data_IF_915696272578
#
_entry.id   IF_915696272578
#
_cell.length_a   1.000
_cell.length_b   1.000
_cell.length_c   1.000
_cell.angle_alpha   90.00
_cell.angle_beta   90.00
_cell.angle_gamma   90.00
#
_symmetry.space_group_name_H-M   'P 1'
#
loop_
_entity.id
_entity.type
_entity.pdbx_description
1 polymer ?
#
# COMPACT_ATOMS: atom_id res chain seq x y z
N UNK A 1 2.05 -33.55 15.23
CA UNK A 1 0.46 -33.17 15.55
C UNK A 1 -0.14 -32.07 14.32
N UNK A 2 -1.57 -31.73 14.25
CA UNK A 2 -1.73 -31.10 12.69
C UNK A 2 -1.86 -29.70 13.28
N UNK A 3 -1.19 -28.58 12.89
CA UNK A 3 -1.40 -27.25 12.95
C UNK A 3 -2.87 -26.48 12.84
N UNK A 4 -3.36 -25.74 13.30
CA UNK A 4 -4.77 -25.23 13.49
C UNK A 4 -4.86 -24.10 12.38
N UNK A 5 -6.15 -24.05 11.96
CA UNK A 5 -6.56 -23.17 10.90
C UNK A 5 -7.79 -22.28 11.13
N UNK A 6 -7.83 -20.55 11.32
CA UNK A 6 -8.96 -20.37 12.02
C UNK A 6 -9.37 -19.10 11.46
N UNK A 7 -10.21 -18.17 11.89
CA UNK A 7 -10.32 -16.96 11.71
C UNK A 7 -9.91 -16.01 12.66
N UNK A 8 -9.10 -15.36 11.92
CA UNK A 8 -8.86 -14.03 13.14
C UNK A 8 -9.14 -12.92 13.41
N UNK A 9 -9.67 -12.07 13.95
CA UNK A 9 -9.73 -10.61 13.64
C UNK A 9 -8.67 -9.49 13.83
N UNK A 10 -8.60 -8.43 12.88
CA UNK A 10 -6.81 -8.21 12.62
C UNK A 10 -6.31 -7.05 13.96
N UNK A 11 -7.34 -6.79 14.45
CA UNK A 11 -7.06 -5.92 15.56
C UNK A 11 -6.33 -6.66 16.82
N UNK A 12 -6.55 -8.25 16.83
CA UNK A 12 -6.04 -9.37 17.44
C UNK A 12 -4.03 -8.89 17.64
N UNK A 13 -3.73 -8.61 18.85
CA UNK A 13 -2.17 -7.86 18.89
C UNK A 13 -1.22 -9.23 18.10
N UNK A 14 -2.13 -10.24 18.31
CA UNK A 14 -0.84 -11.71 17.38
C UNK A 14 -0.82 -11.39 16.08
N UNK A 15 -1.34 -10.98 15.78
CA UNK A 15 -1.37 -10.36 13.67
C UNK A 15 -0.48 -9.46 13.98
N UNK A 16 -0.75 -8.74 14.51
CA UNK A 16 0.25 -7.30 14.62
C UNK A 16 1.60 -7.69 15.00
N UNK A 17 1.99 -8.80 16.08
CA UNK A 17 3.49 -9.29 16.36
C UNK A 17 3.54 -10.15 15.00
N UNK A 18 2.47 -11.03 14.70
CA UNK A 18 3.29 -11.77 13.47
C UNK A 18 3.93 -10.54 12.16
N UNK A 19 3.15 -9.61 11.90
CA UNK A 19 3.67 -8.98 11.13
C UNK A 19 4.64 -8.38 10.77
N UNK A 20 4.75 -7.67 11.92
CA UNK A 20 6.24 -6.82 12.32
C UNK A 20 7.43 -7.79 12.49
N UNK A 21 7.26 -9.47 12.52
CA UNK A 21 8.53 -10.44 12.45
C UNK A 21 8.28 -10.81 11.32
N UNK A 22 7.61 -10.87 10.46
CA UNK A 22 7.18 -11.52 8.92
C UNK A 22 8.29 -10.39 8.14
N UNK A 23 9.19 -11.50 7.00
CA UNK A 23 10.09 -10.60 6.11
C UNK A 23 9.07 -9.82 4.78
N UNK A 24 8.24 -10.61 4.82
CA UNK A 24 7.18 -10.61 3.36
C UNK A 24 6.21 -9.42 3.96
N UNK A 25 5.74 -8.70 5.02
CA UNK A 25 4.89 -8.27 5.62
C UNK A 25 5.14 -6.76 5.16
N UNK A 26 3.96 -5.84 4.32
CA UNK A 26 3.74 -4.40 3.72
C UNK A 26 2.63 -3.70 5.09
N UNK A 27 2.83 -2.22 4.42
CA UNK A 27 1.71 -1.57 4.92
C UNK A 27 0.43 -2.30 5.16
N UNK A 28 0.30 -3.41 4.31
CA UNK A 28 -0.98 -3.65 3.65
C UNK A 28 -1.71 -4.74 4.38
N UNK A 29 -0.73 -4.94 5.07
CA UNK A 29 -0.77 -6.33 6.48
C UNK A 29 -1.36 -5.41 8.09
N UNK A 30 -0.58 -4.60 7.99
CA UNK A 30 -0.66 -4.04 9.25
C UNK A 30 -2.39 -3.51 9.59
N UNK A 31 -2.29 -3.43 10.99
CA UNK A 31 -3.40 -3.01 11.63
C UNK A 31 -4.18 -1.99 11.63
N UNK A 32 -3.24 -1.13 11.19
CA UNK A 32 -4.09 0.75 10.95
C UNK A 32 -4.01 0.74 9.61
N UNK A 33 -3.95 -0.43 8.51
CA UNK A 33 -4.55 -0.04 7.23
C UNK A 33 -5.90 -1.05 7.41
N UNK A 34 -6.23 -2.00 8.05
CA UNK A 34 -7.10 -2.70 8.09
C UNK A 34 -8.23 -1.74 8.97
N UNK A 35 -7.90 -1.09 10.02
CA UNK A 35 -8.79 0.32 10.72
C UNK A 35 -9.13 1.42 9.49
N UNK A 36 -7.73 1.60 8.93
CA UNK A 36 -8.32 2.78 7.49
C UNK A 36 -9.16 2.37 6.62
N UNK A 37 -9.65 1.04 6.37
CA UNK A 37 -10.78 0.44 5.75
C UNK A 37 -12.25 0.48 6.28
N UNK A 38 -11.59 -0.31 7.57
CA UNK A 38 -12.99 -0.16 8.56
C UNK A 38 -13.67 0.89 9.16
N UNK A 39 -13.29 1.75 9.18
CA UNK A 39 -13.43 2.94 9.38
C UNK A 39 -13.56 3.78 8.10
N UNK A 40 -13.42 3.74 6.77
CA UNK A 40 -13.54 4.54 5.69
C UNK A 40 -14.92 3.93 5.01
N UNK A 41 -14.76 2.68 4.99
CA UNK A 41 -16.17 1.71 3.80
C UNK A 41 -17.11 0.99 4.94
N UNK A 42 -16.66 0.94 5.97
CA UNK A 42 -17.44 0.47 6.50
C UNK A 42 -17.04 -1.52 6.25
N UNK A 43 -16.05 -1.58 6.32
CA UNK A 43 -15.43 -3.47 5.55
C UNK A 43 -15.36 -4.21 6.70
N UNK A 44 -15.82 -5.28 7.09
CA UNK A 44 -15.42 -6.32 8.14
C UNK A 44 -13.66 -6.90 7.33
N UNK A 45 -13.30 -6.69 8.09
CA UNK A 45 -11.49 -7.39 7.86
C UNK A 45 -11.14 -8.20 8.67
N UNK A 46 -10.61 -9.52 8.32
CA UNK A 46 -10.21 -10.49 9.15
C UNK A 46 -9.05 -11.39 8.31
N UNK A 47 -8.64 -12.08 8.85
CA UNK A 47 -7.20 -13.14 8.54
C UNK A 47 -7.54 -14.65 8.36
N UNK A 48 -7.56 -15.41 8.11
CA UNK A 48 -7.06 -17.13 7.70
C UNK A 48 -5.90 -17.03 7.80
N UNK A 49 -5.73 -17.96 9.65
CA UNK A 49 -4.22 -17.54 10.26
C UNK A 49 -3.90 -19.69 10.42
N UNK A 50 -3.12 -19.39 10.15
CA UNK A 50 -2.62 -21.23 10.64
C UNK A 50 -1.39 -20.85 11.71
N UNK A 51 -1.90 -21.36 12.89
CA UNK A 51 -1.09 -21.61 14.15
C UNK A 51 -0.72 -22.40 14.52
N UNK A 52 0.69 -22.61 15.60
CA UNK A 52 0.90 -24.06 15.72
C UNK A 52 0.80 -24.19 16.68
N UNK A 53 0.98 -25.39 17.74
CA UNK A 53 0.45 -26.23 19.04
C UNK A 53 0.23 -25.08 20.20
N UNK A 54 1.70 -23.97 20.23
CA UNK A 54 1.78 -23.00 20.91
C UNK A 54 0.84 -21.57 20.98
N UNK A 55 0.55 -21.93 19.83
CA UNK A 55 -0.88 -21.38 19.81
C UNK A 55 -0.13 -19.75 18.79
N UNK A 56 1.43 -19.67 18.79
CA UNK A 56 2.32 -18.41 17.23
C UNK A 56 1.30 -18.91 15.88
N UNK A 57 1.35 -17.59 15.86
CA UNK A 57 0.71 -17.30 14.44
C UNK A 57 2.39 -17.77 13.05
N UNK A 58 2.08 -18.89 12.31
CA UNK A 58 2.47 -19.43 11.18
C UNK A 58 2.68 -19.09 9.67
N UNK A 59 1.56 -18.85 9.55
CA UNK A 59 0.82 -17.97 8.16
C UNK A 59 -0.40 -17.58 8.49
N UNK A 60 -0.28 -16.35 7.47
CA UNK A 60 -1.76 -15.86 7.37
C UNK A 60 -2.24 -15.32 6.13
N UNK A 61 -3.60 -14.74 5.90
CA UNK A 61 -4.07 -14.55 4.14
C UNK A 61 -5.38 -13.57 5.09
N UNK A 62 -5.00 -12.19 5.15
CA UNK A 62 -5.80 -11.08 5.12
C UNK A 62 -6.71 -10.68 3.92
N UNK A 63 -7.93 -11.13 4.56
CA UNK A 63 -9.26 -10.63 3.37
C UNK A 63 -10.62 -9.47 3.85
N UNK A 64 -11.22 -9.40 3.20
CA UNK A 64 -12.55 -8.41 3.69
C UNK A 64 -13.36 -9.37 2.94
N UNK A 65 -14.73 -9.62 3.52
CA UNK A 65 -15.97 -9.54 2.88
C UNK A 65 -16.63 -8.92 2.46
N UNK A 66 -16.81 -8.59 1.27
CA UNK A 66 -17.74 -7.86 0.65
C UNK A 66 -18.72 -8.46 0.05
N UNK A 67 -20.41 -7.57 0.28
CA UNK A 67 -21.42 -8.04 0.25
C UNK A 67 -22.11 -6.70 -1.02
N UNK A 68 -22.34 -6.84 -2.18
CA UNK A 68 -23.14 -5.99 -2.35
C UNK A 68 -24.83 -6.17 -2.84
N UNK A 69 -25.58 -5.32 -3.07
CA UNK A 69 -26.38 -5.87 -3.33
C UNK A 69 -27.14 -6.89 -4.31
N UNK A 70 -28.18 -7.97 -4.18
CA UNK A 70 -27.97 -9.03 -5.67
C UNK A 70 -26.75 -9.63 -6.07
N UNK A 71 -25.23 -9.29 -5.50
CA UNK A 71 -24.27 -9.73 -5.64
C UNK A 71 -24.12 -10.71 -5.09
N UNK A 72 -23.46 -11.75 -5.72
CA UNK A 72 -22.46 -13.30 -4.63
C UNK A 72 -21.55 -12.20 -3.65
N UNK A 73 -21.36 -12.81 -2.67
CA UNK A 73 -20.22 -12.54 -1.74
C UNK A 73 -19.21 -12.75 -2.38
N UNK A 74 -18.17 -11.58 -2.06
CA UNK A 74 -16.80 -11.73 -2.52
C UNK A 74 -16.13 -11.05 -1.09
N UNK A 75 -14.91 -12.51 -1.09
CA UNK A 75 -13.77 -12.17 -0.46
C UNK A 75 -12.62 -11.85 -1.04
N UNK A 76 -12.30 -10.52 -0.85
CA UNK A 76 -10.86 -9.55 -1.48
C UNK A 76 -9.48 -9.70 -0.18
N UNK A 77 -8.53 -10.35 -0.77
CA UNK A 77 -7.47 -9.94 -0.46
C UNK A 77 -6.30 -8.77 -0.49
N UNK A 78 -6.88 -7.89 0.44
CA UNK A 78 -7.51 -6.57 0.67
C UNK A 78 -8.19 -5.41 -0.62
N UNK A 79 -9.27 -5.09 -0.50
CA UNK A 79 -9.42 -3.79 -1.33
C UNK A 79 -8.70 -2.69 -1.03
N UNK A 80 -8.70 -1.76 -1.85
CA UNK A 80 -7.67 -0.77 -2.22
C UNK A 80 -6.18 -0.72 -1.74
N UNK A 81 -5.74 -2.04 -1.65
CA UNK A 81 -3.95 -2.51 -1.71
C UNK A 81 -3.82 -2.48 -2.91
N UNK A 82 -2.74 -2.24 -2.87
CA UNK A 82 -2.10 -2.80 -4.47
C UNK A 82 -1.40 -3.59 -4.58
N UNK A 83 -1.16 -4.82 -3.54
CA UNK A 83 -0.69 -6.26 -3.32
C UNK A 83 -1.12 -6.90 -1.69
N UNK A 84 -1.26 -7.91 -1.41
CA UNK A 84 -1.34 -8.29 -0.47
C UNK A 84 -1.50 -9.95 -0.73
N UNK A 85 0.27 -10.14 0.14
CA UNK A 85 0.58 -11.46 -0.37
C UNK A 85 0.21 -12.17 0.62
N UNK A 86 0.08 -14.06 0.80
CA UNK A 86 -0.30 -13.91 2.10
C UNK A 86 1.17 -14.47 2.42
N UNK A 87 1.09 -14.02 3.84
CA UNK A 87 1.86 -14.59 4.87
C UNK A 87 2.35 -15.86 5.46
N UNK A 88 3.69 -16.53 4.72
CA UNK A 88 3.90 -17.84 4.96
C UNK A 88 5.14 -18.17 4.90
N UNK A 89 5.34 -19.47 5.40
CA UNK A 89 6.94 -20.23 5.34
C UNK A 89 6.70 -20.79 3.84
N UNK A 90 5.62 -20.87 3.33
CA UNK A 90 6.14 -21.50 1.83
C UNK A 90 4.41 -22.15 1.32
N UNK A 91 4.59 -22.13 0.00
CA UNK A 91 3.79 -22.72 -0.71
C UNK A 91 2.23 -23.19 -0.53
N UNK A 92 2.81 -24.97 0.20
CA UNK A 92 2.07 -25.30 1.20
C UNK A 92 0.92 -25.13 2.05
N UNK A 93 1.68 -24.30 2.62
CA UNK A 93 0.75 -23.48 3.83
C UNK A 93 0.04 -21.99 3.33
N UNK A 94 0.20 -21.63 1.70
CA UNK A 94 -0.90 -20.36 1.60
C UNK A 94 -2.21 -21.67 1.13
N UNK A 95 -1.60 -22.89 0.42
CA UNK A 95 -2.95 -23.54 -0.25
C UNK A 95 -3.55 -24.08 1.03
N UNK A 96 -3.31 -24.35 1.60
CA UNK A 96 -3.83 -24.38 3.07
C UNK A 96 -4.68 -23.38 3.43
N UNK A 97 -4.36 -22.49 3.71
CA UNK A 97 -5.11 -21.04 3.87
C UNK A 97 -6.58 -20.88 3.14
N UNK A 98 -5.63 -21.02 1.52
CA UNK A 98 -6.67 -20.59 0.45
C UNK A 98 -8.27 -22.09 0.78
N UNK A 99 -7.81 -22.61 0.84
CA UNK A 99 -8.66 -24.10 0.97
C UNK A 99 -9.48 -23.92 1.49
N UNK A 100 -8.79 -23.69 3.51
CA UNK A 100 -9.86 -23.33 4.07
C UNK A 100 -10.84 -22.17 4.07
N UNK A 101 -10.61 -21.10 3.26
CA UNK A 101 -11.42 -20.10 3.54
C UNK A 101 -12.36 -20.30 2.48
N UNK A 102 -12.19 -21.01 1.54
CA UNK A 102 -13.38 -21.45 0.52
C UNK A 102 -14.16 -22.25 1.43
N UNK A 103 -13.55 -23.28 2.18
CA UNK A 103 -14.69 -24.12 3.35
C UNK A 103 -15.77 -23.30 3.88
N UNK A 104 -15.10 -22.61 4.56
CA UNK A 104 -16.07 -21.34 5.46
C UNK A 104 -17.08 -20.77 4.87
N UNK A 105 -16.53 -20.16 3.14
CA UNK A 105 -17.44 -19.19 2.72
C UNK A 105 -17.79 -20.13 1.32
N UNK A 106 -18.54 -20.86 1.23
CA UNK A 106 -18.94 -22.27 0.07
C UNK A 106 -19.79 -20.97 -0.82
N UNK A 107 -19.46 -20.64 -1.80
CA UNK A 107 -19.99 -20.50 -3.05
C UNK A 107 -19.36 -19.11 -2.56
N UNK A 108 -18.53 -18.23 -2.37
CA UNK A 108 -18.16 -16.90 -2.04
C UNK A 108 -16.81 -16.76 -3.73
N UNK A 109 -17.37 -15.49 -4.16
CA UNK A 109 -16.14 -15.44 -5.62
C UNK A 109 -15.01 -15.11 -4.88
N UNK A 110 -13.36 -15.71 -4.88
CA UNK A 110 -12.34 -15.02 -3.91
C UNK A 110 -11.51 -13.91 -4.81
N UNK A 111 -11.03 -13.40 -5.09
CA UNK A 111 -10.22 -12.42 -5.40
C UNK A 111 -8.76 -12.30 -4.50
N UNK A 112 -7.85 -12.97 -5.05
CA UNK A 112 -6.09 -12.68 -4.11
C UNK A 112 -5.71 -11.66 -5.10
N UNK A 113 -4.72 -11.11 -4.72
CA UNK A 113 -4.13 -9.89 -5.05
C UNK A 113 -2.13 -10.32 -4.77
N UNK A 114 -1.92 -11.20 -5.44
CA UNK A 114 -0.79 -11.56 -5.31
C UNK A 114 -0.48 -12.74 -6.26
N UNK A 115 0.98 -13.48 -6.42
CA UNK A 115 0.90 -14.52 -7.00
C UNK A 115 0.79 -15.54 -6.41
N UNK A 116 -0.40 -16.69 -6.72
CA UNK A 116 -0.66 -17.83 -6.32
C UNK A 116 0.51 -18.95 -7.13
N UNK A 117 0.03 -20.05 -6.04
CA UNK A 117 0.72 -21.73 -6.91
C UNK A 117 -1.10 -22.18 -7.51
N UNK A 118 -0.88 -22.30 -9.01
CA UNK A 118 -1.64 -23.03 -10.29
C UNK A 118 -2.70 -23.94 -8.86
N UNK A 119 -3.88 -23.46 -8.30
CA UNK A 119 -5.04 -24.56 -8.07
C UNK A 119 -6.29 -24.41 -8.98
N UNK A 120 -7.02 -25.44 -8.47
CA UNK A 120 -8.48 -25.93 -9.02
C UNK A 120 -9.10 -24.61 -9.18
N UNK A 121 -9.96 -24.09 -9.56
CA UNK A 121 -10.77 -23.12 -9.43
C UNK A 121 -10.18 -21.89 -9.16
N UNK A 122 -9.02 -21.54 -9.41
CA UNK A 122 -8.24 -20.27 -9.36
C UNK A 122 -7.97 -20.00 -10.87
N UNK A 123 -8.48 -18.83 -11.32
CA UNK A 123 -7.77 -18.19 -12.58
C UNK A 123 -6.76 -17.06 -12.46
N UNK A 124 -5.99 -16.86 -13.34
CA UNK A 124 -5.49 -15.28 -13.30
C UNK A 124 -5.83 -14.41 -13.92
N UNK A 125 -6.75 -13.66 -12.98
CA UNK A 125 -7.70 -12.32 -13.56
C UNK A 125 -6.56 -11.14 -14.01
N UNK A 126 -5.56 -11.33 -13.50
CA UNK A 126 -4.59 -9.59 -14.21
C UNK A 126 -3.43 -10.10 -13.78
N UNK A 127 -2.66 -9.41 -14.40
CA UNK A 127 -0.67 -9.22 -14.16
C UNK A 127 -1.02 -7.86 -13.51
N UNK A 128 0.33 -7.70 -13.10
CA UNK A 128 0.58 -6.35 -12.18
C UNK A 128 2.50 -6.53 -12.49
N UNK A 129 2.83 -5.43 -12.36
CA UNK A 129 4.46 -5.34 -11.99
C UNK A 129 4.68 -4.72 -10.99
N UNK A 130 4.64 -5.07 -10.03
CA UNK A 130 5.56 -4.75 -8.65
C UNK A 130 7.08 -4.17 -8.93
N UNK A 131 7.29 -2.97 -8.98
CA UNK A 131 8.99 -1.97 -8.63
C UNK A 131 9.39 -2.16 -7.71
N UNK A 132 10.01 -2.46 -7.05
CA UNK A 132 11.20 -2.28 -6.41
C UNK A 132 12.65 -1.52 -5.93
N UNK A 133 13.30 -0.86 -5.06
CA UNK A 133 14.00 -0.17 -6.07
C UNK A 133 14.82 -0.34 -4.31
N UNK A 134 15.99 -1.22 -4.25
CA UNK A 134 16.70 -1.71 -3.25
C UNK A 134 17.51 0.06 -2.85
N UNK A 135 17.21 0.35 -1.55
CA UNK A 135 18.27 1.20 -1.58
C UNK A 135 19.36 1.44 -0.56
N UNK A 136 20.05 -0.20 -0.07
CA UNK A 136 21.14 -0.66 0.07
C UNK A 136 22.64 0.33 -0.46
N UNK A 137 23.51 0.94 -0.05
CA UNK A 137 24.55 1.38 -0.79
C UNK A 137 24.19 3.11 -0.68
N UNK A 138 23.04 3.50 0.13
CA UNK A 138 22.70 4.65 0.68
C UNK A 138 22.71 5.60 -1.37
N UNK A 139 22.70 6.68 -0.98
CA UNK A 139 22.00 8.60 -1.92
C UNK A 139 23.19 8.35 -3.19
N UNK A 140 24.13 7.78 -2.59
CA UNK A 140 25.47 7.96 -3.76
C UNK A 140 25.27 6.74 -4.63
N UNK A 141 24.64 5.88 -4.24
CA UNK A 141 24.47 4.53 -4.79
C UNK A 141 23.48 4.74 -5.90
N UNK A 142 22.15 5.28 -5.00
CA UNK A 142 21.26 5.31 -5.70
C UNK A 142 21.24 6.55 -7.20
N UNK A 143 21.97 7.16 -6.65
CA UNK A 143 22.36 8.18 -7.88
C UNK A 143 22.74 7.86 -8.76
N UNK A 144 23.80 6.62 -8.87
CA UNK A 144 24.55 6.52 -9.74
C UNK A 144 23.65 5.40 -10.82
N UNK A 145 22.60 4.91 -10.39
CA UNK A 145 22.14 4.10 -10.88
C UNK A 145 21.00 4.89 -11.67
N UNK A 146 20.30 6.21 -11.42
CA UNK A 146 19.55 6.89 -12.15
C UNK A 146 19.73 7.03 -13.77
N UNK A 147 18.55 6.92 -14.71
CA UNK A 147 18.82 6.59 -15.82
C UNK A 147 19.08 8.60 -16.32
N UNK A 148 19.96 8.73 -17.49
CA UNK A 148 20.43 10.44 -18.03
C UNK A 148 19.05 11.32 -18.07
N UNK A 149 18.15 10.51 -18.72
CA UNK A 149 16.98 11.27 -18.70
C UNK A 149 16.36 11.80 -17.07
N UNK A 150 16.28 11.25 -16.15
CA UNK A 150 15.90 11.85 -14.92
C UNK A 150 16.69 12.48 -14.23
N UNK A 151 18.10 12.34 -14.36
CA UNK A 151 19.00 13.63 -13.69
C UNK A 151 19.00 14.86 -14.69
N UNK A 152 18.69 14.65 -15.74
CA UNK A 152 18.30 15.76 -16.57
C UNK A 152 17.23 16.65 -16.28
N UNK A 153 15.55 16.11 -16.19
CA UNK A 153 14.38 16.58 -15.23
C UNK A 153 14.43 16.89 -13.65
N UNK A 154 15.36 16.10 -13.11
CA UNK A 154 15.58 16.73 -12.34
C UNK A 154 16.25 18.20 -11.88
N UNK A 155 18.01 18.50 -12.65
CA UNK A 155 18.44 19.49 -12.93
C UNK A 155 17.42 20.50 -13.38
N UNK A 156 16.61 20.50 -14.00
CA UNK A 156 15.47 20.94 -14.88
C UNK A 156 14.62 21.66 -13.59
N UNK A 157 13.97 20.45 -12.93
CA UNK A 157 13.05 20.80 -11.65
C UNK A 157 13.75 22.15 -11.21
N UNK A 158 15.36 21.60 -10.97
CA UNK A 158 15.89 23.20 -9.24
C UNK A 158 16.30 24.13 -10.24
N UNK A 159 16.49 24.30 -11.48
CA UNK A 159 16.56 25.36 -12.07
C UNK A 159 15.20 26.32 -12.27
N UNK A 160 14.31 25.42 -12.09
CA UNK A 160 12.62 26.61 -12.57
C UNK A 160 12.36 26.49 -11.18
N UNK A 161 12.91 26.76 -9.93
CA UNK A 161 12.73 27.03 -8.75
C UNK A 161 11.67 25.71 -8.25
N UNK A 162 11.54 24.98 -8.83
CA UNK A 162 10.54 23.57 -7.80
C UNK A 162 11.08 23.24 -6.28
N UNK A 163 10.49 23.23 -5.61
CA UNK A 163 10.79 22.54 -4.01
C UNK A 163 10.53 21.82 -3.87
N UNK A 164 11.18 20.67 -2.89
CA UNK A 164 9.71 19.88 -2.21
C UNK A 164 9.99 20.10 -0.65
N UNK A 165 9.01 19.90 -0.79
CA UNK A 165 8.07 20.27 1.27
C UNK A 165 7.75 18.88 1.55
N UNK A 166 8.22 17.90 2.53
CA UNK A 166 7.64 16.71 3.57
C UNK A 166 6.76 17.55 4.42
N UNK A 167 5.97 16.92 4.80
CA UNK A 167 4.65 17.16 5.43
C UNK A 167 4.41 15.65 5.88
N UNK A 168 4.64 15.95 7.44
CA UNK A 168 4.17 14.55 8.23
C UNK A 168 2.79 14.83 9.08
N UNK A 169 2.54 15.71 9.14
CA UNK A 169 1.57 16.66 10.31
C UNK A 169 0.48 16.33 9.40
N UNK A 170 0.24 16.09 7.97
CA UNK A 170 -1.09 16.20 7.12
C UNK A 170 -1.52 16.77 7.15
N UNK A 171 -1.06 18.86 7.05
CA UNK A 171 -1.06 19.78 6.82
C UNK A 171 -1.39 20.23 5.68
N UNK A 172 -0.78 19.55 4.86
CA UNK A 172 -0.81 19.50 3.55
C UNK A 172 -2.09 18.52 2.63
N UNK A 173 -2.91 18.15 3.41
CA UNK A 173 -3.69 17.30 2.77
C UNK A 173 -4.76 18.09 1.61
N UNK A 174 -5.18 19.23 2.27
CA UNK A 174 -5.92 19.74 1.13
C UNK A 174 -5.74 20.09 -0.06
N UNK A 175 -3.80 20.69 -0.40
CA UNK A 175 -3.59 20.27 -1.26
C UNK A 175 -3.00 18.71 -2.10
N UNK A 176 -2.73 18.09 -1.44
CA UNK A 176 -2.88 16.41 -2.21
C UNK A 176 -3.84 16.27 -2.55
N UNK A 177 -5.58 16.11 -2.11
CA UNK A 177 -6.73 16.17 -2.60
C UNK A 177 -7.01 16.81 -3.20
N UNK A 178 -6.64 18.14 -3.52
CA UNK A 178 -6.87 19.18 -4.85
C UNK A 178 -6.36 18.31 -6.32
N UNK A 179 -4.91 18.29 -6.23
CA UNK A 179 -4.39 17.37 -7.09
C UNK A 179 -4.29 16.01 -7.27
N UNK A 180 -5.26 15.08 -6.10
CA UNK A 180 -5.57 13.84 -6.89
C UNK A 180 -6.89 13.92 -6.95
N UNK A 181 -7.86 14.76 -6.79
CA UNK A 181 -8.82 15.23 -7.46
C UNK A 181 -8.82 15.42 -8.92
N UNK A 182 -7.93 16.35 -9.50
CA UNK A 182 -7.57 16.62 -10.68
C UNK A 182 -6.82 15.54 -11.64
N UNK A 183 -6.12 14.46 -10.94
CA UNK A 183 -5.38 13.21 -11.86
C UNK A 183 -6.72 12.41 -11.82
N UNK A 184 -7.17 12.29 -10.76
CA UNK A 184 -8.36 11.11 -11.12
C UNK A 184 -9.16 11.19 -12.02
N UNK A 185 -9.70 12.50 -12.24
CA UNK A 185 -11.17 13.04 -12.90
C UNK A 185 -10.08 12.75 -14.54
N UNK A 186 -8.82 13.49 -14.79
CA UNK A 186 -8.45 13.12 -16.24
C UNK A 186 -7.97 11.61 -16.34
N UNK A 187 -8.05 11.01 -15.20
CA UNK A 187 -7.35 9.31 -15.59
C UNK A 187 -9.37 8.37 -16.06
N UNK A 188 -10.56 9.43 -15.54
CA UNK A 188 -12.04 8.93 -15.67
C UNK A 188 -11.94 7.74 -14.31
N UNK A 189 -11.14 7.72 -13.22
CA UNK A 189 -11.59 6.62 -12.22
C UNK A 189 -12.65 7.72 -11.24
N UNK A 190 -13.24 6.62 -10.29
CA UNK A 190 -13.34 7.47 -9.26
C UNK A 190 -12.73 7.97 -7.78
N UNK A 191 -12.41 9.08 -7.35
CA UNK A 191 -12.11 9.87 -6.45
C UNK A 191 -12.52 9.01 -5.41
N UNK A 192 -11.65 8.51 -4.50
CA UNK A 192 -11.68 8.62 -2.76
C UNK A 192 -12.11 9.23 -2.19
N UNK A 193 -12.83 9.50 -1.20
CA UNK A 193 -13.65 10.00 -0.49
C UNK A 193 -12.49 11.06 0.09
N UNK A 194 -12.44 12.24 0.43
CA UNK A 194 -11.49 12.80 1.49
C UNK A 194 -11.77 12.32 2.93
N UNK A 195 -12.31 11.62 3.37
CA UNK A 195 -12.62 10.46 4.51
C UNK A 195 -11.81 9.50 4.36
N UNK A 196 -11.10 9.02 3.59
CA UNK A 196 -10.15 7.96 3.53
C UNK A 196 -9.01 8.84 3.57
N UNK A 197 -8.82 9.93 3.22
CA UNK A 197 -7.18 10.34 3.23
C UNK A 197 -7.19 10.82 4.91
N UNK A 198 -8.39 11.64 5.06
CA UNK A 198 -8.34 12.00 6.42
C UNK A 198 -8.40 11.26 7.91
N UNK A 199 -8.53 9.68 7.66
CA UNK A 199 -8.30 8.45 8.69
C UNK A 199 -7.23 8.23 8.26
N UNK A 200 -6.63 8.22 7.11
CA UNK A 200 -5.09 7.54 6.45
C UNK A 200 -4.38 8.41 7.89
N UNK A 201 -4.13 9.81 7.32
CA UNK A 201 -3.69 10.67 8.37
C UNK A 201 -3.47 10.27 9.01
N UNK A 202 -4.34 10.59 10.06
CA UNK A 202 -4.75 9.88 11.64
C UNK A 202 -4.48 8.88 12.11
N UNK A 203 -4.46 7.67 10.89
CA UNK A 203 -3.95 6.46 11.09
C UNK A 203 -2.45 6.20 10.97
N UNK A 204 -1.62 7.13 10.46
CA UNK A 204 -0.46 6.74 10.43
C UNK A 204 0.61 7.51 10.17
N UNK A 205 0.33 8.75 10.11
CA UNK A 205 0.90 9.60 10.64
C UNK A 205 2.15 10.32 11.67
N UNK A 206 1.06 9.98 12.44
CA UNK A 206 1.03 10.29 14.17
C UNK A 206 2.34 9.13 14.62
N UNK A 207 2.51 7.93 14.16
CA UNK A 207 3.39 6.77 14.35
C UNK A 207 4.67 7.26 12.94
N UNK A 208 4.49 8.38 12.49
CA UNK A 208 5.53 7.65 11.70
C UNK A 208 5.86 7.22 10.76
N UNK A 209 4.86 6.30 10.26
CA UNK A 209 4.47 5.76 9.24
C UNK A 209 3.80 5.93 8.35
N UNK A 210 3.61 7.12 7.85
CA UNK A 210 2.81 8.24 7.02
C UNK A 210 3.41 9.26 6.69
N UNK A 211 3.45 10.17 5.50
CA UNK A 211 4.01 11.27 4.88
C UNK A 211 3.52 11.78 3.66
N UNK A 212 3.70 12.90 3.32
CA UNK A 212 3.18 13.82 1.90
C UNK A 212 4.68 14.24 1.46
N UNK A 213 5.07 14.41 0.43
CA UNK A 213 6.13 15.24 -0.63
C UNK A 213 5.04 16.05 -1.67
N UNK A 214 5.48 17.19 -1.20
CA UNK A 214 4.53 18.36 -2.08
C UNK A 214 5.52 18.99 -3.01
N UNK A 215 5.98 18.57 -4.59
CA UNK A 215 6.75 19.67 -5.41
C UNK A 215 5.56 21.27 -5.35
N UNK A 216 6.48 22.33 -5.00
CA UNK A 216 5.98 23.26 -5.29
C UNK A 216 7.02 24.79 -5.96
N UNK A 217 6.34 25.49 -6.54
CA UNK A 217 7.01 26.57 -7.04
C UNK A 217 6.52 27.76 -6.56
N UNK A 218 7.29 28.54 -6.21
CA UNK A 218 6.70 29.50 -5.03
C UNK A 218 5.21 28.53 -4.19
N UNK A 219 4.32 29.83 -4.27
CA UNK A 219 3.35 29.20 -3.58
C UNK A 219 2.33 28.14 -3.86
N UNK A 220 2.44 27.65 -5.20
CA UNK A 220 1.95 26.87 -6.10
C UNK A 220 2.25 25.71 -5.46
N UNK A 221 1.33 24.72 -5.51
CA UNK A 221 1.56 22.97 -5.64
C UNK A 221 1.22 22.18 -6.83
N UNK A 222 2.52 21.94 -7.50
CA UNK A 222 2.40 21.45 -8.67
C UNK A 222 2.11 20.23 -8.99
N UNK A 223 2.70 19.04 -7.69
CA UNK A 223 2.32 17.72 -7.74
C UNK A 223 2.48 17.20 -6.02
N UNK A 224 2.12 16.53 -5.79
CA UNK A 224 1.94 15.52 -4.50
C UNK A 224 2.26 14.55 -4.88
N UNK A 225 2.92 13.80 -3.34
CA UNK A 225 2.89 11.88 -3.24
C UNK A 225 2.27 11.98 -2.11
N UNK A 226 1.94 10.56 -1.71
CA UNK A 226 1.76 9.63 -0.51
C UNK A 226 2.79 8.52 -0.22
N UNK A 227 3.71 9.11 0.51
CA UNK A 227 4.25 7.79 0.84
C UNK A 227 3.92 7.15 2.36
N UNK A 228 3.74 5.45 2.39
CA UNK A 228 3.68 4.97 3.95
C UNK A 228 4.73 3.84 3.80
N UNK A 229 5.37 4.00 5.21
CA UNK A 229 6.56 3.35 5.81
C UNK A 229 5.95 1.92 6.94
N UNK A 230 6.51 0.92 6.38
CA UNK A 230 6.15 -0.16 7.22
C UNK A 230 7.49 -1.37 7.13
N UNK A 231 8.14 -1.66 8.71
CA UNK A 231 9.36 -2.34 8.59
C UNK A 231 10.72 -1.04 7.87
N UNK A 232 11.21 -1.92 7.12
CA UNK A 232 12.21 -0.87 6.00
C UNK A 232 11.99 -1.03 5.00
N UNK A 233 10.34 -1.08 4.10
CA UNK A 233 9.88 -0.77 2.91
C UNK A 233 9.28 0.55 3.37
N UNK A 234 9.94 1.29 2.30
CA UNK A 234 8.96 3.23 2.20
C UNK A 234 8.29 2.80 0.61
N UNK A 235 6.68 2.36 0.67
CA UNK A 235 5.62 2.23 -0.23
C UNK A 235 4.89 4.23 -0.58
N UNK A 236 5.29 3.83 -2.50
CA UNK A 236 4.73 5.18 -3.28
C UNK A 236 3.54 4.17 -3.32
N UNK A 237 2.18 5.13 -2.18
CA UNK A 237 0.54 4.87 -2.36
C UNK A 237 -0.12 6.04 -3.58
N UNK A 238 0.23 6.70 -3.62
CA UNK A 238 -0.89 7.91 -4.02
C UNK A 238 0.71 8.94 -5.33
N UNK A 239 0.24 9.46 -6.50
CA UNK A 239 0.96 10.39 -6.73
C UNK A 239 -0.27 11.28 -7.15
N UNK A 240 -0.07 12.35 -7.52
CA UNK A 240 -1.18 13.47 -7.86
C UNK A 240 -0.27 14.59 -8.38
N UNK A 241 -0.78 15.81 -9.74
CA UNK A 241 -0.18 16.63 -10.80
C UNK A 241 -1.01 17.39 -11.06
N UNK A 242 -0.63 18.34 -11.56
CA UNK A 242 -1.30 19.12 -12.13
C UNK A 242 -0.76 19.10 -13.63
N UNK A 243 -1.67 18.67 -14.53
CA UNK A 243 -1.15 18.58 -15.68
C UNK A 243 -0.20 20.18 -16.56
N UNK A 244 -0.81 21.55 -16.05
CA UNK A 244 0.14 22.71 -15.99
C UNK A 244 1.00 22.85 -15.62
N UNK A 245 1.56 22.06 -14.62
CA UNK A 245 2.61 22.05 -13.79
C UNK A 245 3.64 20.46 -14.34
N UNK A 246 3.58 20.13 -15.32
CA UNK A 246 4.65 18.88 -15.77
C UNK A 246 5.46 19.29 -16.40
N UNK A 247 5.78 20.46 -17.19
CA UNK A 247 6.82 20.78 -17.60
C UNK A 247 7.77 20.73 -17.09
N UNK A 248 7.32 21.03 -15.83
CA UNK A 248 8.43 21.96 -14.72
C UNK A 248 9.32 20.71 -14.15
N UNK A 249 8.53 19.25 -14.45
CA UNK A 249 9.30 17.86 -13.80
C UNK A 249 9.26 17.48 -12.12
N UNK A 250 8.13 18.08 -11.36
CA UNK A 250 7.99 18.37 -10.44
C UNK A 250 7.61 16.68 -9.59
N UNK A 251 7.42 15.44 -10.37
CA UNK A 251 6.97 14.25 -10.07
C UNK A 251 8.72 13.46 -10.03
N UNK A 252 9.39 13.95 -10.81
CA UNK A 252 10.95 13.51 -10.61
C UNK A 252 11.56 14.17 -9.67
N UNK A 253 11.35 15.07 -9.43
CA UNK A 253 12.26 16.00 -8.19
C UNK A 253 11.32 15.14 -6.42
N UNK A 254 9.78 14.60 -6.52
CA UNK A 254 9.50 14.30 -5.71
C UNK A 254 10.01 12.62 -5.09
N UNK A 255 10.33 11.93 -6.24
CA UNK A 255 10.87 10.43 -6.20
C UNK A 255 11.98 10.78 -5.63
N UNK A 256 12.91 11.38 -6.33
CA UNK A 256 14.41 11.81 -6.19
C UNK A 256 14.38 12.27 -4.53
N UNK A 257 13.58 12.65 -3.79
CA UNK A 257 13.67 13.04 -2.83
C UNK A 257 12.83 12.44 -1.59
N UNK A 258 11.98 11.47 -1.98
CA UNK A 258 11.84 10.13 -1.35
C UNK A 258 12.59 9.52 -1.49
N UNK A 259 13.62 9.07 -2.53
CA UNK A 259 14.78 8.09 -2.24
C UNK A 259 15.47 8.23 -1.33
N UNK A 260 16.00 9.40 -1.27
CA UNK A 260 17.12 9.96 -0.45
C UNK A 260 16.49 10.47 0.95
N UNK A 261 15.20 10.29 1.55
CA UNK A 261 14.53 9.85 2.54
C UNK A 261 14.78 8.51 2.88
N UNK A 262 14.28 7.94 2.05
CA UNK A 262 14.69 6.07 2.30
C UNK A 262 15.47 5.39 2.51
N UNK A 263 16.71 6.17 1.87
CA UNK A 263 18.21 6.00 2.26
C UNK A 263 18.61 6.37 3.59
N UNK A 264 18.00 7.71 4.24
CA UNK A 264 18.51 8.25 5.08
C UNK A 264 17.47 7.27 6.48
N UNK A 265 16.74 6.66 6.70
CA UNK A 265 15.52 6.07 7.39
C UNK A 265 15.18 4.51 7.35
#
# INVERSE_FOLDING_TARGET
>A
MAAELKVLALDDPRWAAFCRGHDQAGIFHSPAWSDLLAQTYGLSIQAIVRQDESGILTAGLPFAAVQLPLARLRLVALPFSDHCAPLSGGPGQVGELVDRLRELHPGAALELRWTYPTRPGLAQAARHVLHLLPLEGGVDAAAARIHPMHRRNLRTARQRGVRVVLDDTGAALADFYRLHWLTRRRQGVPVQPVKFFKNLVAGFFPAGEGFFLLACQEDTCLAAALFLRWNDVLTYKYGASDPAGLPLRPNDLIFWEAIRWGCAH
#
